data_IF_902119223738
#
_entry.id   IF_902119223738
#
_cell.length_a   1.000
_cell.length_b   1.000
_cell.length_c   1.000
_cell.angle_alpha   90.00
_cell.angle_beta   90.00
_cell.angle_gamma   90.00
#
_symmetry.space_group_name_H-M   'P 1'
#
loop_
_entity.id
_entity.type
_entity.pdbx_description
1 polymer ?
#
# COMPACT_ATOMS: atom_id res chain seq x y z
N UNK A 1 -1.00 56.17 24.06
CA UNK A 1 0.26 55.83 23.69
C UNK A 1 0.71 54.25 24.16
N UNK A 2 0.54 53.26 22.89
CA UNK A 2 1.05 52.74 22.30
C UNK A 2 0.19 52.16 21.30
N UNK A 3 0.94 52.16 19.74
CA UNK A 3 -0.47 51.43 18.77
C UNK A 3 0.60 49.94 18.48
N UNK A 4 0.15 49.01 18.49
CA UNK A 4 0.44 47.96 17.18
C UNK A 4 -0.70 47.25 17.08
N UNK A 5 -0.41 46.61 15.39
CA UNK A 5 -1.21 46.18 14.92
C UNK A 5 -2.00 44.98 14.28
N UNK A 6 -3.13 45.07 13.59
CA UNK A 6 -3.95 44.14 12.48
C UNK A 6 -2.94 42.58 12.29
N UNK A 7 -3.20 42.04 13.20
CA UNK A 7 -2.68 40.53 13.05
C UNK A 7 -4.43 39.77 12.74
N UNK A 8 -5.20 40.35 12.07
CA UNK A 8 -6.18 39.66 10.73
C UNK A 8 -5.27 39.64 9.66
N UNK A 9 -5.79 38.04 9.62
CA UNK A 9 -5.65 37.43 8.37
C UNK A 9 -3.90 36.52 7.59
N UNK A 10 -4.02 35.52 8.68
CA UNK A 10 -2.69 34.64 7.97
C UNK A 10 -2.81 32.99 8.71
N UNK A 11 -3.68 33.01 8.77
CA UNK A 11 -3.79 31.48 9.16
C UNK A 11 -5.36 30.76 9.20
N UNK A 12 -5.56 30.76 7.53
CA UNK A 12 -6.63 30.32 7.19
C UNK A 12 -6.39 29.28 5.74
N UNK A 13 -4.84 29.10 5.25
CA UNK A 13 -4.53 28.31 4.68
C UNK A 13 -3.40 27.24 4.82
N UNK A 14 -3.89 26.33 5.70
CA UNK A 14 -2.81 25.22 5.39
C UNK A 14 -3.94 24.06 5.48
N UNK A 15 -4.03 23.75 4.43
CA UNK A 15 -4.35 22.83 3.24
C UNK A 15 -5.50 21.40 3.66
N UNK A 16 -6.64 22.12 3.35
CA UNK A 16 -7.62 21.43 3.46
C UNK A 16 -7.82 20.35 2.07
N UNK A 17 -6.90 19.77 1.84
CA UNK A 17 -6.25 18.93 0.29
C UNK A 17 -5.98 17.54 0.52
N UNK A 18 -6.77 16.71 0.73
CA UNK A 18 -7.01 15.21 0.70
C UNK A 18 -8.54 15.38 0.53
N UNK A 19 -8.39 15.75 -1.22
CA UNK A 19 -9.39 15.60 -2.42
C UNK A 19 -10.05 14.11 -2.33
N UNK A 20 -10.83 13.92 -2.31
CA UNK A 20 -12.26 12.63 -2.70
C UNK A 20 -11.66 12.16 -3.61
N UNK A 21 -10.56 11.29 -3.56
CA UNK A 21 -10.23 10.01 -5.02
C UNK A 21 -11.79 9.34 -4.74
N UNK A 22 -12.27 9.59 -6.13
CA UNK A 22 -13.50 9.10 -6.43
C UNK A 22 -12.79 8.06 -8.08
N UNK A 23 -12.33 7.21 -7.20
CA UNK A 23 -11.70 6.47 -8.16
C UNK A 23 -13.09 5.37 -8.93
N UNK A 24 -13.71 5.97 -9.43
CA UNK A 24 -14.55 5.07 -10.66
C UNK A 24 -13.22 4.36 -11.18
N UNK A 25 -13.57 2.75 -11.12
CA UNK A 25 -12.65 1.61 -12.16
C UNK A 25 -11.79 0.89 -10.95
N UNK A 26 -12.54 0.46 -10.26
CA UNK A 26 -12.39 -1.36 -9.61
C UNK A 26 -11.91 -2.24 -10.25
N UNK A 27 -10.29 -1.82 -10.95
CA UNK A 27 -10.39 -3.08 -11.94
C UNK A 27 -9.76 -4.78 -11.58
N UNK A 28 -10.02 -5.38 -12.20
CA UNK A 28 -10.27 -6.99 -11.50
C UNK A 28 -8.70 -7.50 -11.39
N UNK A 29 -7.89 -8.25 -10.54
CA UNK A 29 -6.57 -8.35 -10.46
C UNK A 29 -6.18 -8.94 -11.42
N UNK A 30 -5.10 -8.60 -11.89
CA UNK A 30 -4.14 -9.61 -13.28
C UNK A 30 -3.62 -10.26 -12.29
N UNK A 31 -2.79 -11.65 -12.85
CA UNK A 31 -1.89 -12.41 -11.83
C UNK A 31 -0.66 -11.84 -11.45
N UNK A 32 -0.33 -10.71 -12.29
CA UNK A 32 0.84 -9.61 -12.06
C UNK A 32 0.24 -8.69 -10.58
N UNK A 33 -0.62 -8.65 -10.69
CA UNK A 33 -0.92 -7.56 -9.53
C UNK A 33 -1.35 -8.43 -7.91
N UNK A 34 -1.35 -9.64 -8.27
CA UNK A 34 -1.50 -10.96 -7.15
C UNK A 34 -0.10 -11.28 -6.70
N UNK A 35 0.47 -11.05 -7.68
CA UNK A 35 2.14 -11.39 -7.53
C UNK A 35 2.85 -10.40 -6.46
N UNK A 36 2.55 -8.80 -7.25
CA UNK A 36 3.05 -8.27 -6.85
C UNK A 36 2.88 -7.83 -4.98
N UNK A 37 1.54 -8.17 -4.76
CA UNK A 37 0.65 -7.84 -3.19
C UNK A 37 1.44 -9.02 -2.53
N UNK A 38 2.00 -10.28 -3.23
CA UNK A 38 2.59 -11.45 -1.97
C UNK A 38 3.61 -11.16 -1.94
N UNK A 39 4.61 -10.75 -3.20
CA UNK A 39 5.63 -10.55 -2.34
C UNK A 39 6.25 -9.02 -1.73
N UNK A 40 5.08 -8.22 -1.94
CA UNK A 40 5.01 -6.98 -0.98
C UNK A 40 5.09 -7.10 0.50
N UNK A 41 4.32 -8.29 0.83
CA UNK A 41 3.94 -8.89 2.03
C UNK A 41 5.59 -9.92 2.63
N UNK A 42 6.02 -10.24 1.86
CA UNK A 42 7.23 -11.22 1.92
C UNK A 42 7.99 -10.12 2.42
N UNK A 43 8.25 -9.08 1.58
CA UNK A 43 9.26 -8.13 1.71
C UNK A 43 9.25 -7.29 3.05
N UNK A 44 7.51 -7.01 3.30
CA UNK A 44 7.71 -6.89 4.66
C UNK A 44 7.62 -7.34 5.93
N UNK A 45 7.46 -8.80 6.05
CA UNK A 45 7.73 -10.09 7.01
C UNK A 45 8.93 -10.11 7.21
N UNK A 46 9.94 -10.13 6.32
CA UNK A 46 11.74 -10.06 5.95
C UNK A 46 11.94 -8.75 6.88
N UNK A 47 11.84 -7.83 6.26
CA UNK A 47 12.02 -6.58 6.98
C UNK A 47 11.96 -6.09 8.28
N UNK A 48 10.74 -6.68 8.90
CA UNK A 48 9.93 -6.78 10.60
C UNK A 48 10.79 -7.77 11.04
N UNK A 49 11.73 -8.71 10.64
CA UNK A 49 12.16 -9.82 11.28
C UNK A 49 13.67 -9.87 11.46
N UNK A 50 13.97 -8.20 10.65
CA UNK A 50 15.17 -7.70 10.81
C UNK A 50 16.10 -7.83 9.23
N UNK A 51 15.88 -8.97 8.84
CA UNK A 51 15.86 -9.60 6.98
C UNK A 51 16.10 -8.09 6.00
N UNK A 52 17.13 -7.45 5.82
CA UNK A 52 17.27 -7.15 4.71
C UNK A 52 18.19 -7.70 3.33
N UNK A 53 18.60 -8.22 2.87
CA UNK A 53 19.11 -8.88 1.90
C UNK A 53 18.88 -9.20 1.23
N UNK A 54 18.93 -8.52 -0.24
CA UNK A 54 18.03 -8.67 -1.35
C UNK A 54 17.93 -9.67 -1.90
N UNK A 55 19.34 -11.00 -2.13
CA UNK A 55 18.82 -12.18 -2.99
C UNK A 55 18.23 -13.47 -1.86
N UNK A 56 17.93 -12.84 -0.31
CA UNK A 56 17.17 -13.75 0.77
C UNK A 56 15.93 -13.48 0.29
N UNK A 57 15.52 -12.08 0.01
CA UNK A 57 14.21 -11.48 -0.27
C UNK A 57 13.78 -12.18 -1.70
N UNK A 58 14.71 -12.60 -2.67
CA UNK A 58 14.09 -12.74 -3.90
C UNK A 58 13.84 -14.71 -3.98
N UNK A 59 15.02 -15.36 -3.16
CA UNK A 59 14.61 -16.52 -2.69
C UNK A 59 13.14 -17.32 -1.95
N UNK A 60 12.86 -16.18 -0.97
CA UNK A 60 11.20 -16.18 0.07
C UNK A 60 10.21 -15.73 -1.23
N UNK A 61 10.66 -14.85 -1.71
CA UNK A 61 9.36 -14.47 -2.93
C UNK A 61 9.23 -16.05 -3.85
N UNK A 62 10.30 -16.35 -4.63
CA UNK A 62 10.29 -17.41 -5.40
C UNK A 62 9.64 -18.66 -4.73
N UNK A 63 9.66 -18.96 -3.46
CA UNK A 63 9.25 -20.27 -2.35
C UNK A 63 8.07 -19.48 -2.29
N UNK A 64 7.49 -18.38 -1.96
CA UNK A 64 5.92 -18.15 -1.27
C UNK A 64 5.59 -18.34 -2.22
N UNK A 65 5.36 -17.87 -3.51
CA UNK A 65 4.44 -18.01 -5.07
C UNK A 65 4.53 -19.49 -5.51
N UNK A 66 5.48 -20.25 -5.13
CA UNK A 66 5.22 -22.05 -5.05
C UNK A 66 4.11 -22.36 -4.64
N UNK A 67 4.57 -21.87 -3.55
CA UNK A 67 3.50 -22.38 -1.78
C UNK A 67 2.01 -21.80 -1.93
N UNK A 68 2.00 -20.28 -2.36
CA UNK A 68 0.54 -20.23 -2.70
C UNK A 68 0.33 -19.71 -4.33
N UNK A 69 0.57 -20.90 -5.06
CA UNK A 69 0.42 -20.79 -6.56
C UNK A 69 -1.30 -21.06 -6.26
N UNK A 70 -2.21 -21.57 -5.43
CA UNK A 70 -3.68 -21.65 -5.58
C UNK A 70 -4.82 -20.80 -5.68
N UNK A 71 -3.66 -20.26 -4.32
CA UNK A 71 -4.58 -18.52 -3.71
C UNK A 71 -4.02 -17.38 -5.10
N UNK A 72 -2.91 -17.60 -5.36
CA UNK A 72 -2.67 -16.80 -6.53
C UNK A 72 -3.20 -16.77 -7.77
N UNK A 73 -3.87 -18.21 -8.17
CA UNK A 73 -4.64 -18.29 -9.17
C UNK A 73 -6.09 -18.02 -8.55
N UNK A 74 -6.28 -17.81 -7.52
CA UNK A 74 -7.93 -17.71 -6.88
C UNK A 74 -8.19 -16.17 -6.86
N UNK A 75 -6.90 -15.32 -6.79
CA UNK A 75 -6.93 -13.57 -6.80
C UNK A 75 -7.24 -13.17 -8.15
N UNK A 76 -6.78 -14.11 -9.10
CA UNK A 76 -6.91 -13.24 -10.55
C UNK A 76 -8.27 -13.28 -10.85
N UNK A 77 -8.68 -12.02 -11.20
CA UNK A 77 -10.11 -12.07 -11.80
C UNK A 77 -10.50 -11.26 -10.41
N UNK A 78 -10.45 -11.27 -9.03
CA UNK A 78 -11.04 -10.47 -8.32
C UNK A 78 -10.83 -8.82 -7.86
N UNK A 79 -11.98 -8.38 -7.53
CA UNK A 79 -12.18 -6.54 -7.48
C UNK A 79 -11.06 -6.50 -6.17
N UNK A 80 -9.61 -5.91 -7.28
CA UNK A 80 -8.87 -5.16 -6.35
C UNK A 80 -8.75 -3.62 -6.72
N UNK A 81 -8.96 -3.05 -6.05
CA UNK A 81 -9.72 -1.29 -7.17
C UNK A 81 -7.62 -0.91 -6.59
N UNK A 82 -7.49 0.13 -7.98
CA UNK A 82 -5.86 0.42 -8.06
C UNK A 82 -5.60 1.14 -6.94
N UNK A 83 -6.30 1.56 -6.10
CA UNK A 83 -6.03 2.79 -5.29
C UNK A 83 -5.35 1.55 -4.23
N UNK A 84 -6.24 0.26 -3.90
CA UNK A 84 -5.68 -0.99 -2.85
C UNK A 84 -3.91 -1.29 -3.54
N UNK A 85 -4.00 -1.83 -4.42
CA UNK A 85 -2.78 -2.24 -5.29
C UNK A 85 -1.59 -0.54 -4.59
N UNK A 86 -2.13 0.52 -4.70
CA UNK A 86 -1.24 1.83 -4.05
C UNK A 86 -0.89 1.59 -2.90
N UNK A 87 -1.93 1.76 -2.29
CA UNK A 87 -1.97 1.52 -1.00
C UNK A 87 -0.58 -0.19 -0.37
N UNK A 88 -1.00 -1.37 -1.02
CA UNK A 88 -0.07 -2.06 -0.62
C UNK A 88 1.43 -1.64 -0.93
N UNK A 89 1.62 -0.96 -1.95
CA UNK A 89 2.98 -0.66 -2.21
C UNK A 89 3.47 0.08 -1.15
N UNK A 90 2.88 1.23 -0.68
CA UNK A 90 3.25 2.33 -0.01
C UNK A 90 2.94 1.70 1.61
N UNK A 91 2.44 0.59 2.19
CA UNK A 91 2.41 0.43 3.21
C UNK A 91 3.76 0.08 4.05
N UNK A 92 3.85 -0.08 5.47
CA UNK A 92 5.24 0.05 5.97
C UNK A 92 4.72 -1.32 6.49
N UNK A 93 4.26 -2.12 6.81
CA UNK A 93 3.85 -3.39 7.68
C UNK A 93 3.13 -4.19 6.47
N UNK A 94 3.32 -5.53 7.24
CA UNK A 94 2.51 -6.77 6.78
C UNK A 94 1.06 -6.61 7.02
N UNK A 95 1.12 -6.29 8.69
CA UNK A 95 -0.30 -6.16 8.84
C UNK A 95 -1.50 -4.51 8.37
N UNK A 96 -0.79 -3.82 7.78
CA UNK A 96 -1.08 -2.53 7.16
C UNK A 96 -1.67 -2.98 5.88
N UNK A 97 -1.15 -3.95 5.23
CA UNK A 97 -1.64 -4.60 3.74
C UNK A 97 -3.30 -5.39 4.19
N UNK A 98 -2.97 -6.11 5.83
CA UNK A 98 -4.16 -6.89 5.23
C UNK A 98 -5.28 -6.10 5.99
N UNK A 99 -5.04 -5.68 7.09
CA UNK A 99 -6.19 -4.48 7.97
C UNK A 99 -6.66 -3.44 6.97
N UNK A 100 -5.66 -3.00 6.30
CA UNK A 100 -6.44 -1.42 6.23
C UNK A 100 -6.02 -1.49 4.38
N UNK A 101 -5.24 -1.65 3.53
CA UNK A 101 -5.26 -2.12 2.06
C UNK A 101 -6.08 -2.93 1.25
N UNK A 102 -6.38 -4.37 2.00
CA UNK A 102 -7.32 -4.85 1.86
C UNK A 102 -8.55 -5.48 2.17
N UNK A 103 -9.09 -5.10 2.94
CA UNK A 103 -10.09 -5.07 3.68
C UNK A 103 -11.38 -5.42 3.05
#
# INVERSE_FOLDING_TARGET
MTSMPRRTIALVALLSLFSSATACGGGRATREDCRQILDRLVDLELQERGFRDPALAARWRAQAEAAHAAELAACEGQRIPRTALACVQAAASSEEISHRCLR
#
